data_IF_819066632755
#
_entry.id   IF_819066632755
#
_cell.length_a   1.000
_cell.length_b   1.000
_cell.length_c   1.000
_cell.angle_alpha   90.00
_cell.angle_beta   90.00
_cell.angle_gamma   90.00
#
_symmetry.space_group_name_H-M   'P 1'
#
loop_
_entity.id
_entity.type
_entity.pdbx_description
1 polymer ?
#
# COMPACT_ATOMS: atom_id res chain seq x y z
N UNK A 1 2.09 6.08 -10.53
CA UNK A 1 2.90 6.13 -9.04
C UNK A 1 2.38 5.58 -8.16
N UNK A 2 3.09 5.34 -6.65
CA UNK A 2 2.90 4.12 -5.70
C UNK A 2 2.73 5.23 -4.67
N UNK A 3 2.13 4.54 -3.79
CA UNK A 3 2.18 5.36 -2.23
C UNK A 3 1.83 4.41 -0.92
N UNK A 4 1.95 4.51 0.53
CA UNK A 4 1.70 3.71 1.16
C UNK A 4 1.02 4.67 2.74
N UNK A 5 -0.32 4.16 3.29
CA UNK A 5 -0.86 4.73 4.16
C UNK A 5 -0.68 3.59 5.56
N UNK A 6 -0.04 4.39 7.01
CA UNK A 6 0.57 3.46 8.14
C UNK A 6 -0.35 3.74 9.29
N UNK A 7 -0.07 2.92 10.55
CA UNK A 7 -0.36 3.97 11.69
C UNK A 7 0.45 4.60 12.41
N UNK A 8 1.64 4.38 11.42
CA UNK A 8 2.53 5.45 12.09
C UNK A 8 3.93 5.41 11.65
N UNK A 9 5.29 5.89 12.04
CA UNK A 9 6.24 6.23 11.54
C UNK A 9 7.82 5.41 11.12
N UNK A 10 7.76 4.47 12.16
CA UNK A 10 8.14 3.22 12.45
C UNK A 10 8.11 1.87 11.36
N UNK A 11 8.65 1.86 10.39
CA UNK A 11 8.31 1.15 9.49
C UNK A 11 8.55 -0.39 10.09
N UNK A 12 9.02 -0.48 10.85
CA UNK A 12 9.57 -1.91 11.71
C UNK A 12 8.20 -2.59 12.73
N UNK A 13 6.88 -1.50 13.11
CA UNK A 13 5.98 -1.66 13.52
C UNK A 13 4.81 -1.49 12.73
N UNK A 14 5.03 -0.35 12.29
CA UNK A 14 3.72 -0.25 11.23
C UNK A 14 3.08 -0.89 10.45
N UNK A 15 1.39 -0.75 10.73
CA UNK A 15 0.90 -1.72 9.85
C UNK A 15 0.09 -0.76 8.56
N UNK A 16 0.36 -1.50 7.41
CA UNK A 16 -0.31 -0.88 6.33
C UNK A 16 -1.89 -0.81 6.62
N UNK A 17 -2.53 0.77 6.51
CA UNK A 17 -3.99 0.63 6.07
C UNK A 17 -4.44 0.59 4.66
N UNK A 18 -3.34 1.32 3.77
CA UNK A 18 -3.95 1.12 2.53
C UNK A 18 -2.99 1.37 1.86
N UNK A 19 -2.68 1.60 0.54
CA UNK A 19 -1.99 1.94 -0.41
C UNK A 19 -2.83 3.07 -1.86
N UNK A 20 -1.91 3.85 -1.78
CA UNK A 20 -2.32 4.47 -3.83
C UNK A 20 -2.36 3.98 -4.71
N UNK A 21 -2.46 4.22 -5.73
CA UNK A 21 -1.86 3.79 -7.02
C UNK A 21 -2.20 5.12 -8.37
N UNK A 22 -1.11 5.27 -9.30
CA UNK A 22 -1.67 5.97 -10.19
C UNK A 22 -1.40 5.07 -11.48
N UNK A 23 -1.82 5.42 -12.93
CA UNK A 23 -1.64 5.28 -14.48
C UNK A 23 -1.19 5.92 -14.97
N UNK A 24 -2.21 7.48 -14.85
CA UNK A 24 -2.04 8.30 -15.44
C UNK A 24 -2.05 9.88 -14.57
N UNK A 25 -1.53 10.99 -14.77
CA UNK A 25 -1.47 11.89 -14.39
C UNK A 25 -2.90 12.44 -12.99
N UNK A 26 -3.94 12.52 -14.19
CA UNK A 26 -5.48 13.10 -13.47
C UNK A 26 -6.03 11.65 -12.27
N UNK A 27 -5.66 10.70 -12.88
CA UNK A 27 -6.58 9.44 -12.16
C UNK A 27 -5.67 8.43 -10.90
N UNK A 28 -5.99 8.29 -10.03
CA UNK A 28 -5.82 7.71 -9.09
C UNK A 28 -6.73 7.20 -7.96
N UNK A 29 -6.23 6.23 -7.97
CA UNK A 29 -6.81 4.74 -6.86
C UNK A 29 -6.50 4.72 -5.35
N UNK A 30 -7.35 4.50 -4.38
CA UNK A 30 -6.86 4.06 -2.89
C UNK A 30 -7.73 2.98 -2.83
N UNK A 31 -6.84 1.86 -2.18
CA UNK A 31 -6.98 0.86 -1.62
C UNK A 31 -7.06 0.64 -0.14
N UNK A 32 -7.93 0.49 0.55
CA UNK A 32 -8.47 0.90 1.82
C UNK A 32 -8.45 -1.01 2.14
N UNK A 33 -7.66 -1.43 3.03
CA UNK A 33 -7.44 -2.82 3.39
C UNK A 33 -7.95 -3.03 4.98
N UNK A 34 -7.12 -1.84 6.23
CA UNK A 34 -7.41 -2.41 7.34
C UNK A 34 -7.70 -1.33 8.19
N UNK A 35 -8.72 -0.21 7.48
CA UNK A 35 -9.38 0.41 8.43
C UNK A 35 -10.17 0.07 9.72
N UNK A 36 -10.24 0.66 10.53
CA UNK A 36 -10.81 -0.14 12.32
C UNK A 36 -11.05 1.04 12.47
N UNK A 37 -12.91 1.65 11.90
CA UNK A 37 -13.77 2.43 12.95
C UNK A 37 -15.19 1.45 12.23
N UNK A 38 -15.85 2.14 13.77
CA UNK A 38 -17.30 1.91 13.78
C UNK A 38 -18.03 1.88 12.42
N UNK A 39 -18.73 0.84 11.49
CA UNK A 39 -19.22 0.73 10.80
C UNK A 39 -18.22 1.21 9.48
N UNK A 40 -16.90 0.77 9.43
CA UNK A 40 -16.41 0.53 8.20
C UNK A 40 -16.91 -0.75 7.07
N UNK A 41 -16.78 -0.33 6.07
CA UNK A 41 -16.98 -1.37 5.10
C UNK A 41 -16.63 -2.67 4.70
N UNK A 42 -16.61 -3.55 3.37
CA UNK A 42 -15.79 -4.23 3.29
C UNK A 42 -14.38 -3.86 2.50
N UNK A 43 -13.50 -4.26 3.13
CA UNK A 43 -11.92 -3.75 2.15
C UNK A 43 -11.40 -5.42 1.09
N UNK A 44 -10.61 -4.46 0.77
CA UNK A 44 -9.97 -5.42 -0.47
C UNK A 44 -8.79 -6.16 0.68
N UNK A 45 -9.00 -7.65 0.62
CA UNK A 45 -8.01 -8.80 1.59
C UNK A 45 -6.85 -8.78 0.70
N UNK A 46 -5.93 -8.80 2.05
CA UNK A 46 -4.37 -8.50 2.02
C UNK A 46 -3.75 -9.41 1.19
N UNK A 47 -4.16 -10.80 0.84
CA UNK A 47 -4.05 -11.33 -0.37
C UNK A 47 -4.33 -10.88 -1.95
N UNK A 48 -5.44 -10.52 -1.67
CA UNK A 48 -5.55 -9.64 -3.14
C UNK A 48 -4.61 -8.31 -3.22
N UNK A 49 -4.41 -7.87 -2.10
CA UNK A 49 -3.35 -6.28 -2.10
C UNK A 49 -2.44 -6.80 -2.62
N UNK A 50 -1.73 -8.12 -1.68
CA UNK A 50 -0.13 -8.95 -2.29
C UNK A 50 -0.04 -9.18 -3.82
N UNK A 51 -0.64 -9.80 -4.58
CA UNK A 51 -1.06 -10.08 -5.91
C UNK A 51 -1.18 -8.12 -6.60
N UNK A 52 -1.82 -7.66 -6.11
CA UNK A 52 -1.88 -6.37 -6.76
C UNK A 52 -0.94 -5.63 -6.70
N UNK A 53 0.04 -5.55 -6.02
CA UNK A 53 1.52 -5.22 -5.61
C UNK A 53 2.51 -5.97 -6.54
N UNK A 54 2.55 -6.97 -6.36
CA UNK A 54 3.68 -7.55 -6.88
C UNK A 54 3.64 -7.14 -8.92
N UNK A 55 2.35 -6.93 -9.10
CA UNK A 55 1.78 -6.80 -10.61
C UNK A 55 2.72 -4.79 -10.57
N UNK A 56 1.98 -4.22 -9.62
CA UNK A 56 2.79 -2.82 -9.82
C UNK A 56 4.42 -2.61 -9.57
N UNK A 57 4.78 -3.77 -8.84
CA UNK A 57 6.22 -4.07 -8.51
C UNK A 57 7.54 -4.53 -9.98
N UNK A 58 6.43 -5.09 -10.31
CA UNK A 58 7.32 -5.67 -11.63
C UNK A 58 7.38 -4.02 -13.34
N UNK A 59 6.73 -3.74 -12.45
CA UNK A 59 7.03 -2.00 -13.83
C UNK A 59 7.60 -1.38 -12.30
N UNK A 60 8.14 0.13 -13.64
CA UNK A 60 8.94 1.10 -12.71
C UNK A 60 7.54 2.08 -12.13
N UNK A 61 8.25 2.33 -11.16
CA UNK A 61 7.56 2.60 -9.69
C UNK A 61 8.21 3.90 -9.22
N UNK A 62 7.16 5.21 -9.44
CA UNK A 62 7.24 6.51 -8.84
C UNK A 62 6.55 7.08 -7.99
N UNK A 63 7.48 7.29 -7.25
CA UNK A 63 6.71 7.49 -6.06
C UNK A 63 7.92 8.82 -4.96
N UNK A 64 6.96 9.48 -4.35
CA UNK A 64 7.71 10.50 -2.95
C UNK A 64 8.49 9.31 -1.93
N UNK A 65 10.05 9.53 -1.82
CA UNK A 65 10.34 8.97 -0.50
C UNK A 65 10.00 7.35 -0.31
N UNK A 66 10.09 6.22 -1.30
CA UNK A 66 9.86 5.30 -1.65
C UNK A 66 10.65 3.83 -0.70
N UNK A 67 11.47 4.62 -0.33
CA UNK A 67 12.69 3.85 1.10
C UNK A 67 11.63 3.58 1.90
N UNK A 68 10.54 4.38 2.47
CA UNK A 68 9.90 3.89 3.43
C UNK A 68 8.53 3.33 2.72
N UNK A 69 7.95 3.34 1.87
CA UNK A 69 7.08 2.09 1.45
C UNK A 69 7.50 0.95 0.92
N UNK A 70 8.79 1.38 0.63
CA UNK A 70 9.25 -0.78 0.13
C UNK A 70 9.73 -1.18 1.44
N UNK A 71 10.19 -0.62 2.43
CA UNK A 71 9.94 -1.41 3.97
C UNK A 71 8.40 -1.56 4.52
N UNK A 72 7.52 -0.75 4.41
CA UNK A 72 5.95 -1.21 4.79
C UNK A 72 5.76 -2.25 3.57
N UNK A 73 6.06 -2.22 2.77
CA UNK A 73 5.50 -3.51 1.87
C UNK A 73 6.22 -4.88 2.39
N UNK A 74 7.44 -5.12 2.36
CA UNK A 74 8.37 -5.58 2.67
C UNK A 74 8.15 -6.26 4.54
N UNK A 75 7.64 -5.52 5.37
CA UNK A 75 7.65 -6.16 6.57
C UNK A 75 6.02 -6.59 6.80
N UNK A 76 5.16 -6.31 6.12
CA UNK A 76 3.70 -6.07 5.62
C UNK A 76 3.29 -7.28 5.36
N UNK A 77 4.07 -7.74 3.95
CA UNK A 77 3.36 -8.61 2.97
C UNK A 77 5.05 -9.50 2.85
N UNK A 78 6.16 -9.11 2.91
CA UNK A 78 7.02 -10.25 2.91
C UNK A 78 7.48 -9.94 1.41
N UNK A 79 7.29 -9.21 0.35
CA UNK A 79 7.48 -8.81 -1.04
C UNK A 79 8.97 -8.01 -0.78
N UNK A 80 9.96 -8.33 -1.61
CA UNK A 80 11.85 -8.16 -1.97
C UNK A 80 11.56 -7.07 -2.91
#
# INVERSE_FOLDING_TARGET
>A
AFDTETTGLDTKEAKIVGFSFCMSENEAFYVPLTHNYLGVGEQISLQSAKKAIEVIFNHFVIGHNLKYDFKIIQNNFGLN
#
